data_IF_569913306114
#
_entry.id   IF_569913306114
#
_cell.length_a   1.000
_cell.length_b   1.000
_cell.length_c   1.000
_cell.angle_alpha   90.00
_cell.angle_beta   90.00
_cell.angle_gamma   90.00
#
_symmetry.space_group_name_H-M   'P 1'
#
loop_
_entity.id
_entity.type
_entity.pdbx_description
1 polymer ?
#
# COMPACT_ATOMS: atom_id res chain seq x y z
N UNK A 1 -2.24 -10.82 -8.13
CA UNK A 1 -2.32 -9.51 -8.36
C UNK A 1 -1.61 -8.56 -8.24
N UNK A 2 -0.33 -8.57 -8.16
CA UNK A 2 0.72 -7.39 -8.39
C UNK A 2 1.35 -7.38 -9.37
N UNK A 3 1.32 -8.30 -10.27
CA UNK A 3 1.61 -8.38 -11.87
C UNK A 3 3.24 -9.33 -11.63
N UNK A 4 3.30 -9.42 -10.23
CA UNK A 4 4.68 -10.66 -9.93
C UNK A 4 4.82 -11.59 -10.89
N UNK A 5 3.97 -12.79 -10.87
CA UNK A 5 3.71 -13.55 -11.14
C UNK A 5 2.37 -13.59 -11.90
N UNK A 6 2.07 -14.34 -13.66
CA UNK A 6 0.67 -15.03 -13.96
C UNK A 6 -0.12 -15.63 -13.47
N UNK A 7 -1.28 -15.36 -13.40
CA UNK A 7 -2.39 -16.57 -12.81
C UNK A 7 -2.44 -17.77 -14.07
N UNK A 8 -2.07 -19.10 -13.26
CA UNK A 8 -2.40 -20.10 -14.49
C UNK A 8 -3.68 -20.57 -14.82
N UNK A 9 -4.88 -19.89 -14.36
CA UNK A 9 -6.45 -19.85 -14.46
C UNK A 9 -6.88 -18.75 -14.16
N UNK A 10 -8.13 -18.49 -14.60
CA UNK A 10 -9.27 -17.92 -13.90
C UNK A 10 -8.74 -16.12 -14.87
N UNK A 11 -9.29 -15.22 -14.17
CA UNK A 11 -9.45 -13.90 -14.58
C UNK A 11 -9.28 -13.26 -13.22
N UNK A 12 -8.77 -12.23 -13.86
CA UNK A 12 -8.84 -10.75 -12.87
C UNK A 12 -9.11 -9.10 -13.46
N UNK A 13 -10.23 -9.16 -12.48
CA UNK A 13 -10.93 -7.68 -13.11
C UNK A 13 -10.53 -6.32 -12.34
N UNK A 14 -10.34 -5.44 -12.83
CA UNK A 14 -10.48 -4.26 -11.83
C UNK A 14 -11.50 -3.27 -12.59
N UNK A 15 -12.37 -2.98 -11.33
CA UNK A 15 -13.46 -2.19 -11.86
C UNK A 15 -14.62 -2.67 -13.05
N UNK A 16 -14.68 -3.58 -13.03
CA UNK A 16 -15.64 -4.89 -13.92
C UNK A 16 -15.01 -4.94 -15.41
N UNK A 17 -13.70 -4.59 -15.62
CA UNK A 17 -12.96 -4.64 -16.67
C UNK A 17 -11.70 -5.69 -16.90
N UNK A 18 -11.68 -6.88 -17.28
CA UNK A 18 -10.57 -7.53 -17.53
C UNK A 18 -8.82 -7.06 -17.74
N UNK A 19 -8.12 -7.24 -16.83
CA UNK A 19 -6.84 -6.83 -17.14
C UNK A 19 -6.05 -8.31 -16.84
N UNK A 20 -4.77 -8.41 -17.34
CA UNK A 20 -3.89 -8.78 -17.63
C UNK A 20 -2.67 -7.84 -17.25
N UNK A 21 -1.76 -8.71 -16.01
CA UNK A 21 -0.71 -8.24 -15.98
C UNK A 21 0.41 -8.92 -16.31
N UNK A 22 1.61 -8.60 -17.15
CA UNK A 22 2.78 -9.51 -17.48
C UNK A 22 3.90 -8.68 -16.30
N UNK A 23 4.04 -7.71 -16.07
CA UNK A 23 4.43 -6.96 -14.69
C UNK A 23 3.82 -6.18 -13.92
N UNK A 24 4.48 -6.25 -12.70
CA UNK A 24 4.16 -4.92 -11.47
C UNK A 24 3.98 -3.98 -12.30
N UNK A 25 4.91 -3.38 -13.16
CA UNK A 25 4.38 -2.01 -13.95
C UNK A 25 2.92 -1.76 -14.62
N UNK A 26 2.84 -3.11 -15.34
CA UNK A 26 0.99 -3.11 -15.87
C UNK A 26 0.41 -3.28 -14.60
N UNK A 27 0.49 -3.76 -13.55
CA UNK A 27 -0.32 -3.69 -12.41
C UNK A 27 -0.58 -2.12 -11.96
N UNK A 28 0.56 -1.40 -12.08
CA UNK A 28 0.38 -0.18 -10.99
C UNK A 28 -0.23 0.89 -12.32
N UNK A 29 -0.05 0.61 -13.92
CA UNK A 29 -0.52 1.48 -14.96
C UNK A 29 -2.02 1.17 -14.37
N UNK A 30 -2.57 0.01 -14.09
CA UNK A 30 -4.25 -0.10 -13.73
C UNK A 30 -4.76 0.43 -12.55
N UNK A 31 -4.05 0.65 -11.79
CA UNK A 31 -4.12 1.66 -10.49
C UNK A 31 -3.99 0.04 -9.29
N UNK A 32 -3.49 -0.90 -9.44
CA UNK A 32 -2.97 -1.98 -8.54
C UNK A 32 -2.03 -2.12 -7.80
N UNK A 33 -1.36 -1.66 -6.93
CA UNK A 33 -0.42 -1.19 -6.03
C UNK A 33 -0.38 -1.54 -4.77
N UNK A 34 1.29 -2.41 -4.14
CA UNK A 34 1.64 -3.10 -3.60
C UNK A 34 2.53 -2.58 -2.17
N UNK A 35 1.80 -2.76 -1.39
CA UNK A 35 2.38 -2.77 0.10
C UNK A 35 3.22 -3.80 0.60
N UNK A 36 4.19 -4.03 0.36
CA UNK A 36 4.89 -5.21 0.93
C UNK A 36 4.94 -5.38 2.35
N UNK A 37 5.43 -6.70 3.14
CA UNK A 37 5.54 -6.88 4.10
C UNK A 37 7.32 -6.88 5.00
N UNK A 38 8.13 -6.69 3.85
CA UNK A 38 9.16 -5.95 4.31
C UNK A 38 9.36 -4.34 3.70
N UNK A 39 9.27 -3.61 4.58
CA UNK A 39 9.41 -2.08 4.42
C UNK A 39 10.93 -1.74 3.75
N UNK A 40 11.67 -2.33 4.24
CA UNK A 40 13.29 -1.95 3.67
C UNK A 40 13.85 -3.08 1.89
N UNK A 41 12.14 -3.60 1.74
CA UNK A 41 12.46 -3.85 -0.18
C UNK A 41 11.75 -2.58 -0.67
N UNK A 42 11.17 -1.61 -0.52
CA UNK A 42 10.12 -1.17 -0.64
C UNK A 42 10.90 0.40 -0.49
N UNK A 43 11.59 0.68 0.38
CA UNK A 43 12.16 2.21 0.78
C UNK A 43 13.79 2.12 -0.01
N UNK A 44 14.31 3.52 0.17
CA UNK A 44 15.70 4.35 -0.16
C UNK A 44 16.08 4.48 0.85
N UNK A 45 16.95 3.98 1.82
CA UNK A 45 17.29 4.11 3.38
C UNK A 45 18.17 5.23 2.86
N UNK A 46 18.61 5.31 2.24
CA UNK A 46 19.68 7.07 2.35
C UNK A 46 19.32 8.40 1.95
N UNK A 47 18.12 8.36 0.98
CA UNK A 47 17.15 9.42 0.31
C UNK A 47 16.56 9.90 1.52
N UNK A 48 16.28 10.99 1.10
CA UNK A 48 15.42 11.75 2.13
C UNK A 48 13.82 11.34 1.94
N UNK A 49 13.14 11.59 3.05
CA UNK A 49 11.42 11.03 2.59
C UNK A 49 10.94 11.98 1.69
N UNK A 50 10.84 13.36 1.08
CA UNK A 50 10.71 13.39 0.10
C UNK A 50 10.71 13.07 -1.25
N UNK A 51 11.44 12.54 -1.06
CA UNK A 51 12.28 11.46 -2.51
C UNK A 51 12.07 10.13 -2.52
N UNK A 52 12.32 9.34 -1.35
CA UNK A 52 11.15 8.37 -1.63
C UNK A 52 9.75 8.08 -1.67
N UNK A 53 8.74 9.49 -1.26
CA UNK A 53 7.59 9.42 -1.63
C UNK A 53 7.78 9.63 -2.90
N UNK A 54 8.59 10.37 -3.55
CA UNK A 54 8.07 10.81 -5.00
C UNK A 54 8.13 9.93 -6.48
N UNK A 55 9.47 8.67 -5.67
CA UNK A 55 9.86 7.93 -6.47
C UNK A 55 9.17 7.36 -7.33
N UNK A 56 8.01 6.62 -6.98
CA UNK A 56 6.81 6.21 -7.80
C UNK A 56 6.00 7.02 -8.97
N UNK A 57 6.09 8.47 -9.12
CA UNK A 57 5.93 9.44 -9.77
C UNK A 57 7.05 9.37 -10.88
N UNK A 58 8.23 8.94 -10.66
CA UNK A 58 9.21 8.61 -12.01
C UNK A 58 8.87 7.42 -12.67
N UNK A 59 8.31 6.37 -12.10
CA UNK A 59 8.24 4.91 -12.90
C UNK A 59 7.50 5.11 -13.55
N UNK A 60 6.43 6.78 -13.48
CA UNK A 60 5.46 6.25 -14.93
C UNK A 60 6.34 6.64 -16.27
N UNK A 61 7.49 6.30 -16.61
CA UNK A 61 8.60 7.04 -17.11
C UNK A 61 8.52 6.11 -18.75
N UNK A 62 7.97 6.25 -19.63
CA UNK A 62 7.46 6.56 -20.53
C UNK A 62 7.66 8.21 -21.24
N UNK A 63 7.50 8.80 -19.42
CA UNK A 63 7.94 10.44 -19.34
C UNK A 63 8.38 10.93 -18.78
N UNK A 64 9.67 10.09 -18.60
CA UNK A 64 10.75 10.52 -17.50
C UNK A 64 11.29 12.02 -17.79
N UNK A 65 10.97 13.15 -18.51
CA UNK A 65 11.32 14.43 -18.95
C UNK A 65 10.13 15.21 -18.29
N UNK A 66 8.87 15.05 -17.76
CA UNK A 66 7.98 15.43 -16.72
C UNK A 66 7.61 15.29 -15.50
N UNK A 67 8.52 15.94 -14.54
CA UNK A 67 8.11 15.74 -13.21
C UNK A 67 6.60 16.41 -12.65
N UNK A 68 5.60 15.94 -12.43
CA UNK A 68 4.27 16.60 -12.55
C UNK A 68 4.54 18.11 -11.47
N UNK A 69 4.01 19.07 -12.30
CA UNK A 69 4.49 20.17 -11.63
C UNK A 69 3.60 20.57 -10.11
N UNK A 70 2.67 19.75 -10.11
CA UNK A 70 2.30 19.80 -8.30
C UNK A 70 2.81 18.76 -7.31
N UNK A 71 3.80 17.72 -8.27
CA UNK A 71 4.64 17.03 -6.99
C UNK A 71 4.69 17.70 -5.49
N UNK A 72 5.25 18.32 -5.41
CA UNK A 72 5.70 19.18 -4.58
C UNK A 72 4.44 18.71 -3.55
N UNK A 73 3.20 19.54 -3.96
CA UNK A 73 2.30 19.80 -2.86
C UNK A 73 1.76 18.30 -2.69
N UNK A 74 1.62 17.10 -3.98
CA UNK A 74 1.09 16.47 -3.21
C UNK A 74 2.03 15.46 -2.76
N UNK A 75 3.14 15.44 -2.72
CA UNK A 75 4.38 15.39 -1.60
C UNK A 75 3.98 15.66 -0.12
N UNK A 76 3.72 16.77 -0.03
CA UNK A 76 3.05 17.55 1.06
C UNK A 76 1.81 17.08 1.92
N UNK A 77 0.83 17.03 0.55
CA UNK A 77 -0.57 16.37 1.43
C UNK A 77 -0.02 14.66 1.94
N UNK A 78 0.63 13.67 0.94
CA UNK A 78 1.29 12.77 1.76
C UNK A 78 1.49 13.30 3.12
N UNK A 79 2.41 13.72 3.44
CA UNK A 79 3.22 13.78 4.75
C UNK A 79 2.50 14.29 5.14
N UNK A 80 1.42 15.59 5.62
CA UNK A 80 0.30 15.64 6.62
C UNK A 80 -0.26 14.84 7.00
N UNK A 81 -0.79 14.30 6.04
CA UNK A 81 -2.41 12.97 5.89
C UNK A 81 -1.41 11.85 7.15
N UNK A 82 -1.01 11.53 6.42
CA UNK A 82 -0.05 10.51 7.34
C UNK A 82 0.84 11.00 9.27
N UNK A 83 0.77 12.30 8.87
CA UNK A 83 1.68 13.01 9.88
C UNK A 83 3.11 12.36 9.89
N UNK A 84 3.59 12.28 8.92
CA UNK A 84 5.10 11.37 8.98
C UNK A 84 6.43 12.83 9.70
N UNK A 85 6.40 12.19 10.89
CA UNK A 85 7.96 13.14 11.53
C UNK A 85 8.67 13.17 10.50
N UNK A 86 8.92 14.12 9.52
CA UNK A 86 10.35 14.84 9.11
C UNK A 86 11.69 16.00 10.03
N UNK A 87 10.81 16.48 10.74
CA UNK A 87 11.86 17.36 11.67
C UNK A 87 13.40 16.89 11.83
N UNK A 88 13.43 15.36 11.96
CA UNK A 88 14.68 15.05 13.07
C UNK A 88 15.09 13.78 11.94
N UNK A 89 14.84 13.67 10.50
CA UNK A 89 15.35 13.14 9.74
C UNK A 89 14.78 13.05 8.16
N UNK A 90 15.86 14.16 7.91
CA UNK A 90 16.79 14.06 5.65
C UNK A 90 16.31 12.55 5.49
N UNK A 91 16.70 11.53 6.19
CA UNK A 91 17.29 10.10 5.63
C UNK A 91 15.93 9.26 6.25
N UNK A 92 15.10 8.60 5.28
CA UNK A 92 14.42 7.55 5.77
C UNK A 92 15.05 6.68 7.02
N UNK A 93 16.15 6.17 6.66
CA UNK A 93 16.93 5.12 7.71
C UNK A 93 16.88 5.73 8.98
N UNK A 94 16.45 6.67 9.74
CA UNK A 94 16.71 7.50 10.78
C UNK A 94 15.42 8.02 11.50
N UNK A 95 14.38 7.48 10.75
CA UNK A 95 12.96 7.28 11.27
C UNK A 95 12.60 6.07 11.90
N UNK A 96 11.58 6.26 12.85
CA UNK A 96 11.55 5.04 13.98
C UNK A 96 10.33 3.83 12.62
N UNK A 97 10.08 2.41 13.05
CA UNK A 97 9.71 1.73 12.10
C UNK A 97 8.36 1.96 11.14
N UNK A 98 7.70 2.68 12.16
CA UNK A 98 6.29 2.91 12.10
C UNK A 98 6.16 4.28 11.21
N UNK A 99 7.30 5.41 11.22
CA UNK A 99 7.05 6.30 10.03
C UNK A 99 7.79 5.91 8.91
N UNK A 100 8.75 4.55 9.23
CA UNK A 100 9.43 4.52 7.60
C UNK A 100 7.97 3.72 6.91
N UNK A 101 7.27 2.78 7.72
CA UNK A 101 5.89 2.13 6.98
C UNK A 101 4.91 3.14 6.74
N UNK A 102 4.77 3.97 7.54
CA UNK A 102 3.89 5.38 6.96
C UNK A 102 4.72 6.26 5.20
N UNK A 103 5.98 6.13 5.43
CA UNK A 103 6.34 6.34 3.97
C UNK A 103 6.24 6.18 2.77
N UNK A 104 6.32 4.40 2.91
CA UNK A 104 5.88 3.43 1.78
C UNK A 104 4.32 3.33 1.64
N UNK A 105 3.18 3.27 2.68
CA UNK A 105 1.81 4.16 2.63
C UNK A 105 2.02 5.15 2.01
N UNK A 106 2.81 6.30 2.05
CA UNK A 106 2.81 7.36 1.50
C UNK A 106 3.24 7.45 0.06
N UNK A 107 4.04 6.69 -0.41
CA UNK A 107 4.64 6.37 -2.06
C UNK A 107 3.01 6.21 -2.69
N UNK A 108 2.28 5.58 -2.39
CA UNK A 108 0.99 5.17 -3.30
C UNK A 108 0.17 5.91 -3.13
N UNK A 109 -0.03 6.96 -2.16
CA UNK A 109 -0.96 8.39 -1.51
C UNK A 109 -0.69 9.30 -2.80
N UNK A 110 0.91 9.37 -3.27
CA UNK A 110 1.46 10.75 -3.87
C UNK A 110 0.92 9.95 -5.68
N UNK A 111 1.15 9.28 -5.59
CA UNK A 111 0.76 8.51 -6.96
C UNK A 111 -0.76 8.26 -7.50
N UNK A 112 -1.44 8.26 -6.46
CA UNK A 112 -3.29 7.78 -6.94
C UNK A 112 -3.19 6.31 -6.92
N UNK A 113 -4.23 5.76 -6.30
CA UNK A 113 -4.67 3.99 -6.72
C UNK A 113 -5.86 3.85 -6.35
N UNK A 114 -6.23 2.48 -7.34
CA UNK A 114 -8.00 1.96 -7.10
C UNK A 114 -7.82 0.66 -5.93
N UNK A 115 -6.91 -0.29 -6.53
CA UNK A 115 -7.15 -1.24 -5.13
C UNK A 115 -5.65 -0.92 -4.72
N UNK A 116 -5.39 -1.73 -2.92
CA UNK A 116 -4.03 -1.36 -2.27
C UNK A 116 -4.06 -2.66 -2.07
N UNK A 117 -3.26 -3.75 -2.23
CA UNK A 117 -2.44 -4.76 -1.72
C UNK A 117 -1.66 -4.53 -0.46
N UNK A 118 -2.34 -5.03 0.82
CA UNK A 118 -1.06 -4.62 1.94
C UNK A 118 -0.72 -5.83 2.29
N UNK A 119 0.38 -6.21 2.37
CA UNK A 119 1.36 -7.63 2.66
C UNK A 119 1.68 -7.51 4.36
N UNK A 120 1.23 -8.04 5.48
CA UNK A 120 1.82 -7.26 6.85
C UNK A 120 1.64 -6.12 7.08
N UNK A 121 1.18 -4.82 6.94
CA UNK A 121 1.66 -3.98 6.61
C UNK A 121 1.86 -3.22 7.90
N UNK A 122 1.50 -3.97 9.42
CA UNK A 122 1.68 -3.46 10.29
C UNK A 122 2.50 -4.27 11.37
N UNK A 123 3.39 -5.46 10.74
CA UNK A 123 3.94 -6.07 11.34
C UNK A 123 5.26 -5.20 11.86
N UNK A 124 5.79 -5.45 13.43
CA UNK A 124 7.18 -4.91 13.79
C UNK A 124 6.81 -3.55 13.89
N UNK A 125 5.48 -2.92 14.14
CA UNK A 125 5.62 -1.60 14.63
C UNK A 125 4.49 -1.67 15.82
N UNK A 126 4.88 -0.06 16.29
CA UNK A 126 4.33 -0.17 17.57
C UNK A 126 2.52 0.17 17.77
N UNK A 127 1.84 -0.02 18.59
CA UNK A 127 0.10 -0.33 18.73
C UNK A 127 -0.41 1.08 18.04
N UNK A 128 0.26 2.42 18.84
CA UNK A 128 -0.75 3.47 18.17
C UNK A 128 -0.18 3.90 16.63
N UNK A 129 0.79 3.30 16.08
CA UNK A 129 1.18 3.64 14.66
C UNK A 129 0.38 2.81 13.96
N UNK A 130 0.04 1.19 14.22
CA UNK A 130 -1.05 0.35 13.79
C UNK A 130 -2.90 1.05 13.86
N UNK A 131 -2.90 1.87 14.99
CA UNK A 131 -3.80 2.34 14.60
C UNK A 131 -4.25 3.39 13.98
N UNK A 132 -3.76 3.93 13.83
CA UNK A 132 -2.99 5.31 12.73
C UNK A 132 -3.61 4.69 11.66
N UNK A 133 -2.59 3.86 11.25
CA UNK A 133 -2.53 3.28 9.55
C UNK A 133 -3.63 2.60 9.43
N UNK A 134 -4.28 1.41 10.62
CA UNK A 134 -5.73 1.50 10.76
C UNK A 134 -7.11 2.16 10.00
N UNK A 135 -6.85 3.18 10.95
CA UNK A 135 -7.53 3.96 10.54
C UNK A 135 -7.35 5.17 8.88
N UNK A 136 -6.46 5.23 8.59
CA UNK A 136 -6.19 5.11 7.13
C UNK A 136 -6.45 4.22 6.14
N UNK A 137 -6.51 3.71 5.96
CA UNK A 137 -6.99 2.37 5.58
C UNK A 137 -8.50 2.33 5.79
N UNK A 138 -9.19 2.59 6.63
CA UNK A 138 -10.51 2.74 6.52
C UNK A 138 -11.42 3.78 6.09
N UNK A 139 -10.20 4.72 6.12
CA UNK A 139 -10.41 6.31 5.66
C UNK A 139 -10.69 6.43 3.63
N UNK A 140 -9.85 5.31 3.50
CA UNK A 140 -9.37 5.41 2.03
C UNK A 140 -10.10 4.08 1.17
N UNK A 141 -10.65 3.34 2.03
CA UNK A 141 -11.70 2.40 1.87
C UNK A 141 -13.22 3.23 1.38
N UNK A 142 -13.34 3.69 2.65
CA UNK A 142 -14.62 4.40 2.66
C UNK A 142 -14.89 5.80 1.34
N UNK A 143 -13.52 6.27 0.92
CA UNK A 143 -13.12 6.75 -0.28
C UNK A 143 -13.14 6.64 -1.74
N UNK A 144 -13.44 4.95 -1.60
CA UNK A 144 -14.05 3.64 -2.46
C UNK A 144 -12.63 3.21 -3.10
N UNK A 145 -11.51 2.99 -2.73
CA UNK A 145 -10.49 2.31 -2.75
C UNK A 145 -11.11 1.06 -2.23
N UNK A 146 -10.75 -0.38 -2.81
CA UNK A 146 -10.31 -1.19 -2.74
C UNK A 146 -9.47 -1.52 -2.23
N UNK A 147 -9.14 -2.33 -1.00
CA UNK A 147 -8.48 -2.98 0.04
C UNK A 147 -8.08 -4.29 0.04
N UNK A 148 -7.17 -5.07 -0.57
CA UNK A 148 -6.70 -6.42 0.06
C UNK A 148 -5.50 -6.49 1.35
N UNK A 149 -5.79 -7.05 2.14
CA UNK A 149 -5.06 -6.89 3.43
C UNK A 149 -4.65 -8.55 3.63
N UNK A 150 -3.24 -8.80 3.52
CA UNK A 150 -2.64 -10.42 4.30
C UNK A 150 -2.38 -9.58 5.69
N UNK A 151 -2.87 -10.42 6.77
CA UNK A 151 -2.58 -10.03 8.01
C UNK A 151 -1.81 -11.43 8.55
N UNK A 152 -0.98 -11.29 9.66
CA UNK A 152 -0.37 -12.80 10.61
C UNK A 152 -1.05 -12.31 11.67
N UNK A 153 -1.14 -11.49 12.13
CA UNK A 153 -2.29 -10.89 13.15
C UNK A 153 -3.69 -11.10 13.09
N UNK A 154 -4.61 -12.01 13.78
CA UNK A 154 -5.40 -12.81 13.59
C UNK A 154 -6.64 -11.30 14.13
N UNK A 155 -6.32 -11.07 15.33
CA UNK A 155 -6.93 -9.84 16.27
C UNK A 155 -7.04 -8.57 15.09
N UNK A 156 -6.35 -8.39 14.20
CA UNK A 156 -6.21 -6.95 13.71
C UNK A 156 -7.47 -6.93 12.36
N UNK A 157 -8.08 -8.21 12.31
CA UNK A 157 -8.91 -8.09 11.15
C UNK A 157 -10.39 -7.68 11.56
N UNK A 158 -11.08 -7.61 12.83
CA UNK A 158 -12.61 -7.21 12.93
C UNK A 158 -12.10 -5.80 13.45
N UNK A 159 -11.05 -5.00 13.11
CA UNK A 159 -10.74 -3.51 13.32
C UNK A 159 -10.61 -2.85 11.84
N UNK A 160 -10.05 -3.66 11.05
CA UNK A 160 -9.87 -3.00 9.68
C UNK A 160 -10.76 -3.54 8.08
N UNK A 161 -11.17 -4.59 8.20
CA UNK A 161 -11.74 -5.49 7.65
C UNK A 161 -13.19 -5.77 7.66
N UNK A 162 -13.74 -5.48 6.67
CA UNK A 162 -15.51 -5.80 6.36
C UNK A 162 -15.74 -7.21 6.18
N UNK A 163 -14.49 -7.24 5.24
CA UNK A 163 -14.96 -9.00 5.08
C UNK A 163 -13.38 -10.27 4.80
N UNK A 164 -13.49 -11.53 5.34
CA UNK A 164 -12.45 -12.18 5.60
C UNK A 164 -12.49 -13.27 4.50
N UNK A 165 -11.57 -13.59 3.38
CA UNK A 165 -11.03 -15.24 3.17
C UNK A 165 -10.38 -15.92 3.56
N UNK A 166 -10.19 -17.23 4.15
CA UNK A 166 -9.46 -17.63 4.70
C UNK A 166 -8.82 -18.96 3.41
N UNK A 167 -7.34 -19.00 3.22
CA UNK A 167 -6.43 -19.45 2.67
C UNK A 167 -6.35 -20.79 2.79
N UNK A 168 -6.28 -21.73 2.27
CA UNK A 168 -5.28 -23.19 2.35
C UNK A 168 -5.26 -23.53 1.28
N UNK A 169 -3.56 -24.07 1.00
CA UNK A 169 -3.23 -24.90 -0.01
C UNK A 169 -3.90 -24.25 -1.15
N UNK A 170 -3.54 -23.08 -1.04
CA UNK A 170 -3.80 -22.31 -2.40
C UNK A 170 -5.22 -21.87 -3.04
N UNK A 171 -6.04 -22.39 -2.16
CA UNK A 171 -7.35 -22.24 -2.23
C UNK A 171 -8.20 -21.61 -1.03
N UNK A 172 -9.51 -21.15 -1.65
CA UNK A 172 -10.08 -20.36 -0.32
C UNK A 172 -11.35 -21.62 -0.10
N UNK A 173 -11.37 -21.18 1.30
CA UNK A 173 -11.81 -22.43 1.96
C UNK A 173 -13.21 -21.66 2.80
N UNK A 174 -13.11 -20.59 3.20
CA UNK A 174 -14.03 -19.57 3.77
C UNK A 174 -14.16 -18.21 3.41
N UNK A 175 -15.01 -17.99 3.38
CA UNK A 175 -15.31 -16.39 2.87
C UNK A 175 -16.80 -16.00 4.25
N UNK A 176 -16.34 -14.63 4.60
CA UNK A 176 -16.86 -14.83 5.97
C UNK A 176 -16.98 -13.19 6.45
N UNK A 177 -17.88 -12.39 6.94
CA UNK A 177 -18.11 -11.37 7.47
C UNK A 177 -17.44 -10.70 8.48
N UNK A 178 -15.97 -9.97 8.57
CA UNK A 178 -15.29 -9.69 9.13
C UNK A 178 -15.42 -9.58 10.96
N UNK A 179 -16.72 -9.36 11.62
CA UNK A 179 -16.96 -8.90 12.51
C UNK A 179 -17.63 -10.98 13.09
N UNK A 180 -17.65 -11.57 12.16
CA UNK A 180 -17.74 -13.18 12.34
C UNK A 180 -16.03 -13.72 12.54
N UNK A 181 -15.07 -13.43 12.42
CA UNK A 181 -13.81 -13.83 12.47
C UNK A 181 -13.54 -13.43 13.71
N UNK A 182 -13.57 -14.97 14.32
CA UNK A 182 -12.76 -14.99 15.88
C UNK A 182 -12.18 -16.06 16.18
#
# INVERSE_FOLDING_TARGET
LSGDRRPSSGEILVGRQPCQFRSPYDAVQQGVVLVPGDRLLALLPNLPVRQNLAMPLFNRIRQWLRIPADEPQRVQNAIDQLSIDTRAASQVRRLSGGNQQKVVLGRWLVTGFRTLLCFDPTRGIDIQTKREIYALLRDLAAKGAAIVLYTSELAEIPLVCDRVLVMHDGRIVDDQDASQAT
#
